data_IF_789048721376
#
_entry.id   IF_789048721376
#
_cell.length_a   1.000
_cell.length_b   1.000
_cell.length_c   1.000
_cell.angle_alpha   90.00
_cell.angle_beta   90.00
_cell.angle_gamma   90.00
#
_symmetry.space_group_name_H-M   'P 1'
#
loop_
_entity.id
_entity.type
_entity.pdbx_description
1 polymer ?
#
# COMPACT_ATOMS: atom_id res chain seq x y z
N UNK A 1 -7.95 1.45 -59.23
CA UNK A 1 -8.11 0.26 -58.94
C UNK A 1 -6.74 0.17 -58.03
N UNK A 2 -6.84 -0.62 -56.73
CA UNK A 2 -6.75 -0.53 -55.78
C UNK A 2 -5.71 -1.20 -54.78
N UNK A 3 -4.65 -0.10 -53.91
CA UNK A 3 -4.05 -0.92 -52.71
C UNK A 3 -4.82 -0.14 -52.06
N UNK A 4 -5.53 -1.02 -51.00
CA UNK A 4 -6.38 -0.60 -49.48
C UNK A 4 -5.38 -1.14 -48.61
N UNK A 5 -4.10 -0.83 -48.05
CA UNK A 5 -3.57 -1.37 -46.90
C UNK A 5 -3.29 -0.66 -45.84
N UNK A 6 -3.79 -1.39 -44.84
CA UNK A 6 -2.75 -0.97 -43.48
C UNK A 6 -2.88 0.61 -42.82
N UNK A 7 -4.34 0.33 -41.92
CA UNK A 7 -4.65 1.27 -40.85
C UNK A 7 -5.26 0.85 -39.94
N UNK A 8 -5.69 -0.02 -39.45
CA UNK A 8 -5.97 -0.83 -37.97
C UNK A 8 -4.93 -0.46 -36.84
N UNK A 9 -4.71 0.77 -36.53
CA UNK A 9 -3.56 1.53 -35.27
C UNK A 9 -4.99 1.97 -34.27
N UNK A 10 -6.07 1.53 -34.17
CA UNK A 10 -7.30 2.19 -33.24
C UNK A 10 -7.59 1.27 -32.39
N UNK A 11 -6.60 -0.45 -31.60
CA UNK A 11 -6.93 -0.75 -31.32
C UNK A 11 -5.69 -1.25 -30.07
N UNK A 12 -4.97 -0.39 -30.03
CA UNK A 12 -4.22 -0.47 -28.58
C UNK A 12 -4.80 -0.69 -27.50
N UNK A 13 -5.44 -1.54 -26.83
CA UNK A 13 -6.24 -2.35 -25.87
C UNK A 13 -5.88 -1.48 -24.71
N UNK A 14 -6.88 -0.85 -23.73
CA UNK A 14 -7.13 -0.44 -22.13
C UNK A 14 -5.99 -1.24 -21.40
N UNK A 15 -4.78 -1.52 -21.64
CA UNK A 15 -3.76 -2.39 -20.73
C UNK A 15 -3.29 -1.44 -19.78
N UNK A 16 -3.48 -0.89 -18.83
CA UNK A 16 -2.76 -1.38 -17.64
C UNK A 16 -2.06 0.43 -17.56
N UNK A 17 -1.81 0.44 -15.97
CA UNK A 17 -1.72 -0.57 -15.09
C UNK A 17 -2.56 -0.01 -13.48
N UNK A 18 -3.36 -1.03 -13.05
CA UNK A 18 -3.99 -1.16 -11.66
C UNK A 18 -2.61 -1.41 -10.94
N UNK A 19 -1.46 -1.10 -11.07
CA UNK A 19 -0.08 -1.09 -10.40
C UNK A 19 -0.11 -0.09 -9.22
N UNK A 20 -0.96 0.91 -9.33
CA UNK A 20 -0.92 1.60 -8.48
C UNK A 20 -0.92 1.11 -6.89
N UNK A 21 -1.84 0.25 -6.67
CA UNK A 21 -2.15 0.07 -5.10
C UNK A 21 -0.92 -0.51 -5.34
N UNK A 22 -0.77 -2.18 -5.95
CA UNK A 22 0.34 -2.84 -5.14
C UNK A 22 1.74 -2.10 -4.70
N UNK A 23 2.16 -0.94 -5.91
CA UNK A 23 3.51 -0.13 -5.14
C UNK A 23 2.78 0.48 -4.04
N UNK A 24 1.78 1.15 -3.57
CA UNK A 24 1.22 1.62 -2.55
C UNK A 24 1.27 0.99 -1.25
N UNK A 25 1.49 -0.45 -1.45
CA UNK A 25 1.41 -1.23 -0.32
C UNK A 25 2.85 -1.77 -0.12
N UNK A 26 3.37 -1.77 -1.44
CA UNK A 26 5.01 -1.70 -1.11
C UNK A 26 5.52 -1.14 -0.80
N UNK A 27 5.21 0.71 -0.74
CA UNK A 27 5.88 1.83 -0.43
C UNK A 27 5.21 1.81 1.22
N UNK A 28 3.95 2.04 1.37
CA UNK A 28 3.99 1.50 2.90
C UNK A 28 4.70 0.62 3.71
N UNK A 29 5.04 -0.79 3.07
CA UNK A 29 5.64 -1.39 4.19
C UNK A 29 7.09 -1.06 3.88
N UNK A 30 7.78 -0.32 3.17
CA UNK A 30 9.18 -0.03 3.40
C UNK A 30 8.79 1.54 4.52
N UNK A 31 8.03 2.09 4.05
CA UNK A 31 8.01 3.29 5.22
C UNK A 31 7.75 3.19 6.90
N UNK A 32 6.87 1.91 6.80
CA UNK A 32 6.18 1.27 8.25
C UNK A 32 7.76 0.87 8.52
N UNK A 33 8.26 -0.02 8.38
CA UNK A 33 9.78 -0.47 9.03
C UNK A 33 10.83 0.67 8.92
N UNK A 34 11.00 1.46 8.07
CA UNK A 34 11.95 2.89 8.40
C UNK A 34 11.24 3.37 10.07
N UNK A 35 10.21 3.60 9.68
CA UNK A 35 9.40 4.32 11.14
C UNK A 35 9.93 3.51 12.23
N UNK A 36 9.71 2.47 12.57
CA UNK A 36 9.72 1.04 13.40
C UNK A 36 11.13 1.05 14.04
N UNK A 37 12.66 1.16 13.05
CA UNK A 37 13.36 1.34 12.85
C UNK A 37 14.66 2.57 13.46
N UNK A 38 13.88 3.29 13.11
CA UNK A 38 14.19 4.77 13.49
C UNK A 38 13.66 5.23 14.65
N UNK A 39 12.19 5.04 14.64
CA UNK A 39 11.46 6.22 15.59
C UNK A 39 11.51 7.12 15.20
N UNK A 40 12.19 7.86 14.17
CA UNK A 40 11.73 9.17 14.11
C UNK A 40 10.41 9.70 13.29
N UNK A 41 10.06 11.00 14.51
CA UNK A 41 8.81 12.05 13.63
C UNK A 41 8.50 11.77 12.46
N UNK A 42 9.66 12.20 11.41
CA UNK A 42 9.59 12.14 10.10
C UNK A 42 9.23 11.32 9.25
N UNK A 43 10.23 9.93 9.50
CA UNK A 43 9.86 9.09 9.11
C UNK A 43 8.49 8.55 9.31
N UNK A 44 7.48 8.00 10.62
CA UNK A 44 6.43 7.72 10.93
C UNK A 44 5.59 8.89 10.38
N UNK A 45 5.44 9.88 10.16
CA UNK A 45 4.94 10.94 9.28
C UNK A 45 4.66 10.78 7.65
N UNK A 46 5.68 10.12 7.37
CA UNK A 46 5.74 9.61 5.47
C UNK A 46 4.76 8.26 5.64
N UNK A 47 4.99 7.37 6.88
CA UNK A 47 4.48 5.97 6.69
C UNK A 47 2.86 5.99 7.16
N UNK A 48 2.33 7.43 7.82
CA UNK A 48 1.14 7.62 8.55
C UNK A 48 0.72 8.40 6.86
N UNK A 49 0.84 9.08 6.05
CA UNK A 49 0.50 10.07 5.42
C UNK A 49 0.05 8.62 3.92
N UNK A 50 1.07 7.87 3.95
CA UNK A 50 0.75 6.49 2.81
C UNK A 50 -0.32 5.28 3.57
N UNK A 51 -0.15 5.31 4.83
CA UNK A 51 -1.20 4.64 5.37
C UNK A 51 -2.80 5.14 5.12
N UNK A 52 -2.51 6.52 5.12
CA UNK A 52 -4.23 7.61 4.89
C UNK A 52 -4.58 6.91 3.25
N UNK A 53 -3.67 7.09 2.41
CA UNK A 53 -4.02 7.13 0.92
C UNK A 53 -4.86 5.50 0.86
N UNK A 54 -4.06 4.86 1.46
CA UNK A 54 -4.20 3.50 1.08
C UNK A 54 -6.41 3.03 1.98
N UNK A 55 -5.92 3.30 3.19
CA UNK A 55 -7.20 3.36 3.86
C UNK A 55 -8.54 3.93 2.81
N UNK A 56 -8.06 5.41 2.57
CA UNK A 56 -8.86 5.64 2.00
C UNK A 56 -9.37 5.03 0.28
N UNK A 57 -8.52 4.07 -0.72
CA UNK A 57 -8.35 3.30 -1.54
C UNK A 57 -9.56 2.21 -1.22
N UNK A 58 -9.18 1.92 -0.16
CA UNK A 58 -9.49 0.53 0.38
C UNK A 58 -11.08 0.77 0.63
N UNK A 59 -11.29 2.21 1.40
CA UNK A 59 -13.16 2.51 1.67
C UNK A 59 -13.49 2.73 0.46
N UNK A 60 -12.86 3.53 -0.60
CA UNK A 60 -13.53 4.04 -1.88
C UNK A 60 -14.07 2.69 -2.54
N UNK A 61 -13.65 1.37 -2.14
CA UNK A 61 -13.65 0.43 -3.10
C UNK A 61 -14.53 -0.74 -2.46
N UNK A 62 -15.15 -0.31 -0.83
CA UNK A 62 -15.78 -1.22 0.05
C UNK A 62 -14.44 -2.52 0.20
N UNK A 63 -13.65 -2.31 0.18
CA UNK A 63 -12.67 -3.65 0.64
C UNK A 63 -12.01 -3.49 2.24
N UNK A 64 -13.36 -4.06 3.24
CA UNK A 64 -13.03 -3.74 4.27
C UNK A 64 -12.35 -4.53 4.82
N UNK A 65 -11.92 -5.45 4.55
CA UNK A 65 -10.78 -6.35 5.30
C UNK A 65 -9.77 -5.95 5.03
N UNK A 66 -8.91 -5.32 3.61
CA UNK A 66 -7.68 -5.02 3.45
C UNK A 66 -7.85 -3.20 4.43
N UNK A 67 -8.98 -2.38 4.52
CA UNK A 67 -9.20 -1.14 5.36
C UNK A 67 -8.69 -1.60 7.02
N UNK A 68 -9.47 -2.74 7.36
CA UNK A 68 -8.93 -3.02 8.83
C UNK A 68 -7.19 -3.44 8.97
N UNK A 69 -6.85 -4.24 8.06
CA UNK A 69 -5.59 -4.95 7.73
C UNK A 69 -4.74 -3.75 7.80
N UNK A 70 -4.77 -2.70 7.89
CA UNK A 70 -3.89 -1.47 6.88
C UNK A 70 -4.08 -0.80 8.67
N UNK A 71 -5.40 -0.68 9.16
CA UNK A 71 -5.34 -0.26 10.47
C UNK A 71 -4.27 -1.38 11.65
N UNK A 72 -4.42 -2.05 11.56
CA UNK A 72 -3.76 -2.86 12.26
C UNK A 72 -2.49 -3.01 12.14
N UNK A 73 -1.80 -2.65 10.84
CA UNK A 73 -0.24 -2.23 10.33
C UNK A 73 0.06 -1.43 11.00
N UNK A 74 -0.86 0.10 10.57
CA UNK A 74 -0.85 1.14 11.44
C UNK A 74 -0.25 1.39 12.63
N UNK A 75 -1.11 0.37 13.72
CA UNK A 75 -1.33 0.42 15.40
C UNK A 75 0.22 0.09 15.73
N UNK A 76 0.45 -1.75 14.73
CA UNK A 76 1.54 -2.01 15.19
C UNK A 76 3.25 -1.74 15.15
N UNK A 77 2.89 -0.32 13.99
CA UNK A 77 4.01 0.12 13.77
C UNK A 77 4.31 1.22 14.71
N UNK A 78 2.83 2.22 15.27
CA UNK A 78 2.66 3.30 16.21
C UNK A 78 3.07 2.75 17.49
N UNK A 79 2.54 2.01 17.50
CA UNK A 79 3.15 0.82 19.04
C UNK A 79 4.63 0.54 19.14
N UNK A 80 5.32 0.35 18.00
CA UNK A 80 6.73 0.24 17.75
C UNK A 80 7.70 0.86 18.46
N UNK A 81 7.01 2.75 18.33
CA UNK A 81 7.55 4.00 18.46
C UNK A 81 7.23 4.61 19.68
N UNK A 82 6.78 3.60 20.81
CA UNK A 82 6.25 3.59 22.32
C UNK A 82 7.76 3.10 22.67
N UNK A 83 8.32 4.22 23.46
CA UNK A 83 9.62 3.20 24.40
C UNK A 83 9.17 2.36 25.35
N UNK A 84 8.05 1.94 25.55
CA UNK A 84 7.48 0.75 26.54
C UNK A 84 7.73 -0.63 25.76
N UNK A 85 7.43 -0.09 24.35
CA UNK A 85 7.96 -1.41 23.36
C UNK A 85 9.19 -1.59 23.17
N UNK A 86 9.83 -2.03 23.90
CA UNK A 86 11.57 -2.87 23.24
C UNK A 86 11.41 -4.08 22.52
N UNK A 87 10.54 -4.52 22.53
CA UNK A 87 10.29 -5.91 21.57
C UNK A 87 9.99 -5.63 20.52
N UNK A 88 10.52 -5.81 19.24
CA UNK A 88 10.48 -5.75 17.48
C UNK A 88 8.99 -5.95 17.30
N UNK A 89 8.31 -4.97 16.59
CA UNK A 89 6.96 -5.44 16.27
C UNK A 89 7.20 -6.49 15.60
N UNK A 90 5.80 -7.29 16.01
CA UNK A 90 5.50 -8.78 14.80
C UNK A 90 5.46 -7.88 13.31
N UNK A 91 5.96 -8.16 12.69
CA UNK A 91 5.53 -7.95 11.44
C UNK A 91 4.42 -8.38 10.62
N UNK A 92 3.26 -9.26 11.71
CA UNK A 92 2.21 -9.79 10.65
C UNK A 92 1.27 -9.05 10.96
N UNK A 93 0.95 -8.07 11.08
CA UNK A 93 -0.25 -7.17 10.49
C UNK A 93 0.40 -6.67 9.26
N UNK A 94 1.62 -6.17 9.21
CA UNK A 94 1.93 -5.80 7.75
C UNK A 94 2.10 -7.06 6.68
N UNK A 95 2.58 -8.25 7.16
CA UNK A 95 2.28 -9.57 6.23
C UNK A 95 0.49 -9.87 5.98
N UNK A 96 -0.16 -9.50 6.64
CA UNK A 96 -1.64 -9.66 6.77
C UNK A 96 -2.37 -8.71 5.98
N UNK A 97 -2.14 -7.51 6.41
CA UNK A 97 -2.09 -6.23 5.52
C UNK A 97 -1.58 -6.94 3.38
N UNK A 98 -0.48 -7.18 3.07
CA UNK A 98 0.19 -7.82 1.84
C UNK A 98 -1.02 -9.32 1.56
N UNK A 99 -1.83 -9.77 2.09
CA UNK A 99 -2.37 -11.14 1.95
C UNK A 99 -3.60 -10.60 1.45
N UNK A 100 -4.53 -9.84 2.36
CA UNK A 100 -5.93 -9.14 2.02
C UNK A 100 -6.00 -7.52 1.26
N UNK A 101 -4.94 -7.04 0.92
CA UNK A 101 -4.92 -6.17 0.42
C UNK A 101 -4.82 -6.45 -1.26
N UNK A 102 -4.47 -7.70 -1.82
CA UNK A 102 -4.14 -7.89 -2.62
C UNK A 102 -5.61 -7.95 -3.95
N UNK A 103 -5.09 -7.16 -5.33
CA UNK A 103 -6.51 -6.95 -5.88
C UNK A 103 -7.13 -8.22 -6.41
#
# INVERSE_FOLDING_TARGET
MPAVWLRPLLLLPLLWPVAGVAQDMAAYGHLAQRCGDSGSPAACRAALEQSHRLKNWAEARKRWRCYTAVLAAEAEMIAATLPINRERPSSDALQEMRLVCRL
#
